data_IF_891767210853
#
_entry.id   IF_891767210853
#
_cell.length_a   1.000
_cell.length_b   1.000
_cell.length_c   1.000
_cell.angle_alpha   90.00
_cell.angle_beta   90.00
_cell.angle_gamma   90.00
#
_symmetry.space_group_name_H-M   'P 1'
#
loop_
_entity.id
_entity.type
_entity.pdbx_description
1 polymer ?
#
# COMPACT_ATOMS: atom_id res chain seq x y z
N UNK A 1 27.21 -19.86 21.38
CA UNK A 1 27.03 -20.60 20.47
C UNK A 1 26.67 -19.31 19.54
N UNK A 2 26.38 -19.18 18.47
CA UNK A 2 25.50 -18.27 17.52
C UNK A 2 24.33 -19.03 17.17
N UNK A 3 23.17 -18.99 17.39
CA UNK A 3 21.93 -19.97 16.77
C UNK A 3 20.98 -19.07 16.48
N UNK A 4 20.33 -19.57 15.14
CA UNK A 4 20.01 -18.56 13.87
C UNK A 4 18.94 -18.97 14.23
N UNK A 5 18.29 -17.74 14.33
CA UNK A 5 16.59 -16.99 14.84
C UNK A 5 15.47 -17.69 13.28
N UNK A 6 16.28 -17.92 12.13
CA UNK A 6 15.51 -17.85 11.11
C UNK A 6 16.39 -18.32 10.03
N UNK A 7 16.05 -18.94 9.21
CA UNK A 7 16.60 -19.70 7.74
C UNK A 7 16.32 -18.71 6.91
N UNK A 8 15.65 -17.77 6.62
CA UNK A 8 15.13 -16.67 5.38
C UNK A 8 16.44 -16.09 5.66
N UNK A 9 16.41 -16.12 4.14
CA UNK A 9 17.66 -15.05 3.60
C UNK A 9 17.28 -13.69 3.50
N UNK A 10 17.73 -12.79 3.99
CA UNK A 10 17.66 -11.15 3.19
C UNK A 10 18.03 -11.10 1.72
N UNK A 11 17.80 -10.55 1.19
CA UNK A 11 18.01 -10.53 -0.36
C UNK A 11 18.10 -9.29 -0.65
N UNK A 12 17.68 -8.34 0.14
CA UNK A 12 18.12 -6.86 -0.22
C UNK A 12 18.53 -6.19 1.65
N UNK A 13 19.80 -6.06 1.19
CA UNK A 13 19.99 -5.44 2.81
C UNK A 13 19.84 -4.02 2.79
N UNK A 14 19.21 -2.85 1.88
CA UNK A 14 18.77 -1.81 1.89
C UNK A 14 17.35 -2.07 2.09
N UNK A 15 16.33 -3.30 2.50
CA UNK A 15 15.28 -3.14 3.03
C UNK A 15 15.19 -3.29 4.56
N UNK A 16 16.31 -3.48 5.16
CA UNK A 16 16.43 -3.65 6.51
C UNK A 16 15.99 -2.43 7.49
N UNK A 17 14.83 -2.63 7.85
CA UNK A 17 14.39 -2.09 8.78
C UNK A 17 13.99 -2.03 10.33
N UNK A 18 14.07 -0.80 11.18
CA UNK A 18 13.39 -1.19 12.73
C UNK A 18 12.38 -0.71 12.94
N UNK A 19 11.78 -1.61 13.38
CA UNK A 19 10.66 -1.17 14.09
C UNK A 19 10.29 -1.33 15.49
N UNK A 20 10.33 -0.72 16.40
CA UNK A 20 10.59 -0.24 18.08
C UNK A 20 11.56 -1.66 18.43
N UNK A 21 11.01 -2.53 18.80
CA UNK A 21 11.92 -3.72 19.02
C UNK A 21 12.30 -5.15 18.20
N UNK A 22 11.72 -4.91 17.04
CA UNK A 22 11.86 -5.93 16.08
C UNK A 22 12.55 -5.46 14.91
N UNK A 23 13.25 -6.53 13.59
CA UNK A 23 13.38 -6.16 12.67
C UNK A 23 12.37 -6.75 11.30
N UNK A 24 12.55 -5.72 10.55
CA UNK A 24 11.73 -5.76 9.21
C UNK A 24 12.79 -6.11 8.17
N UNK A 25 12.91 -7.35 7.33
CA UNK A 25 13.45 -7.20 6.21
C UNK A 25 12.74 -7.99 5.04
N UNK A 26 13.14 -7.83 3.46
CA UNK A 26 12.73 -8.53 2.74
C UNK A 26 13.82 -9.73 2.12
N UNK A 27 12.36 -11.15 1.82
CA UNK A 27 13.41 -11.98 1.58
C UNK A 27 12.38 -12.68 -0.06
N UNK A 28 12.94 -13.55 -0.45
CA UNK A 28 12.16 -14.47 -1.43
C UNK A 28 10.80 -15.19 -1.20
N UNK A 29 10.61 -15.28 0.75
CA UNK A 29 9.50 -15.81 0.54
C UNK A 29 8.54 -14.62 0.89
N UNK A 30 8.89 -12.94 0.79
CA UNK A 30 8.38 -11.93 1.18
C UNK A 30 8.71 -11.31 2.20
N UNK A 31 7.91 -10.12 2.76
CA UNK A 31 8.64 -9.33 3.86
C UNK A 31 8.78 -10.28 5.15
N UNK A 32 9.68 -10.07 5.90
CA UNK A 32 9.59 -11.10 6.95
C UNK A 32 9.42 -10.17 8.29
N UNK A 33 9.35 -10.27 9.50
CA UNK A 33 9.24 -9.35 11.28
C UNK A 33 10.28 -10.61 11.81
N UNK A 34 10.87 -10.09 12.70
CA UNK A 34 11.87 -10.84 13.78
C UNK A 34 11.72 -9.74 15.08
N UNK A 35 10.82 -10.73 15.96
CA UNK A 35 10.74 -10.01 17.23
C UNK A 35 10.87 -11.23 18.09
N UNK A 36 12.62 -10.74 18.65
CA UNK A 36 12.78 -11.35 19.96
C UNK A 36 13.07 -13.23 19.40
N UNK A 37 12.46 -14.33 19.59
CA UNK A 37 12.67 -15.46 19.23
C UNK A 37 11.65 -15.92 18.09
N UNK A 38 10.38 -14.81 18.15
CA UNK A 38 9.81 -15.38 16.15
C UNK A 38 10.00 -14.77 15.25
N UNK A 39 9.53 -15.42 14.33
CA UNK A 39 9.73 -14.91 13.04
C UNK A 39 8.36 -15.08 12.25
N UNK A 40 7.97 -13.92 12.20
CA UNK A 40 6.29 -13.54 11.33
C UNK A 40 6.56 -13.27 9.46
N UNK A 41 5.94 -13.87 8.75
CA UNK A 41 5.89 -13.38 7.21
C UNK A 41 4.45 -12.40 7.26
N UNK A 42 4.76 -11.06 7.70
CA UNK A 42 4.08 -10.13 7.32
C UNK A 42 2.63 -9.83 5.70
N UNK A 43 4.18 -10.15 4.96
CA UNK A 43 3.31 -10.37 3.50
C UNK A 43 2.45 -11.55 3.02
N UNK A 44 2.28 -12.60 3.96
CA UNK A 44 2.03 -13.93 3.45
C UNK A 44 0.20 -14.15 2.80
N UNK A 45 -0.30 -12.73 2.89
CA UNK A 45 -1.47 -12.36 2.51
C UNK A 45 -1.61 -12.08 0.91
N UNK A 46 -0.59 -11.15 0.52
CA UNK A 46 -0.42 -10.44 -1.18
C UNK A 46 0.74 -11.60 -1.35
N UNK A 47 1.65 -12.24 -1.34
CA UNK A 47 2.80 -12.51 -1.75
C UNK A 47 2.56 -13.29 -3.53
N UNK A 48 1.15 -13.93 -3.42
CA UNK A 48 0.29 -14.69 -4.40
C UNK A 48 -0.67 -13.97 -5.17
N UNK A 49 -0.94 -12.59 -5.37
CA UNK A 49 -2.02 -12.08 -5.28
C UNK A 49 -2.13 -11.22 -5.80
N UNK A 50 -2.65 -10.56 -7.37
CA UNK A 50 -2.61 -9.18 -8.13
C UNK A 50 -3.98 -8.54 -7.51
N UNK A 51 -3.99 -8.53 -6.29
CA UNK A 51 -5.22 -7.96 -5.32
C UNK A 51 -5.31 -6.28 -5.68
N UNK A 52 -4.30 -5.41 -5.87
CA UNK A 52 -4.32 -3.91 -6.02
C UNK A 52 -4.64 -3.54 -7.38
N UNK A 53 -4.40 -4.22 -8.76
CA UNK A 53 -4.20 -3.65 -9.95
C UNK A 53 -6.06 -3.24 -10.12
N UNK A 54 -6.01 -1.80 -10.30
CA UNK A 54 -7.00 -1.32 -10.87
C UNK A 54 -7.34 -1.73 -12.19
N UNK A 55 -6.53 -1.99 -13.11
CA UNK A 55 -6.64 -2.75 -14.22
C UNK A 55 -7.66 -3.70 -14.15
N UNK A 56 -7.27 -5.08 -13.85
CA UNK A 56 -8.46 -6.11 -13.29
C UNK A 56 -9.45 -6.12 -12.56
N UNK A 57 -10.28 -4.59 -11.96
CA UNK A 57 -11.67 -4.80 -12.26
C UNK A 57 -12.33 -4.55 -13.17
N UNK A 58 -13.39 -5.40 -13.61
CA UNK A 58 -14.36 -5.24 -14.74
C UNK A 58 -15.30 -4.40 -14.82
N UNK A 59 -14.63 -3.31 -16.22
CA UNK A 59 -15.77 -2.48 -16.13
C UNK A 59 -14.97 -1.16 -15.44
N UNK A 60 -13.80 -0.84 -14.87
CA UNK A 60 -13.58 0.26 -13.86
C UNK A 60 -13.36 1.57 -14.81
N UNK A 61 -12.84 1.42 -16.26
CA UNK A 61 -13.19 2.94 -16.99
C UNK A 61 -14.15 3.20 -17.14
N UNK A 62 -15.21 2.38 -17.39
CA UNK A 62 -16.39 2.63 -18.01
C UNK A 62 -17.24 3.47 -16.88
N UNK A 63 -16.77 2.96 -15.75
CA UNK A 63 -17.15 3.92 -14.21
C UNK A 63 -16.74 5.18 -13.71
N UNK A 64 -15.51 4.78 -14.11
CA UNK A 64 -14.71 6.33 -13.60
C UNK A 64 -15.14 7.39 -14.86
N UNK A 65 -15.27 6.67 -16.01
CA UNK A 65 -15.90 7.81 -16.72
C UNK A 65 -17.37 8.21 -16.72
N UNK A 66 -18.32 7.30 -16.29
CA UNK A 66 -19.74 7.72 -15.75
C UNK A 66 -19.54 8.73 -14.64
N UNK A 67 -18.30 8.30 -13.51
CA UNK A 67 -18.19 9.46 -12.77
C UNK A 67 -17.90 10.78 -13.26
N UNK A 68 -16.82 10.92 -14.18
CA UNK A 68 -16.42 11.79 -14.54
C UNK A 68 -16.73 12.49 -15.51
N UNK A 69 -17.91 12.10 -15.97
CA UNK A 69 -18.89 13.03 -16.94
C UNK A 69 -19.62 13.89 -15.86
N UNK A 70 -20.48 13.79 -14.53
CA UNK A 70 -20.86 14.33 -14.05
C UNK A 70 -20.36 15.39 -12.88
N UNK A 71 -19.19 14.63 -12.54
CA UNK A 71 -18.12 15.32 -11.61
C UNK A 71 -17.56 16.94 -12.19
N UNK A 72 -17.62 17.54 -11.17
CA UNK A 72 -16.78 18.99 -11.83
C UNK A 72 -15.33 18.53 -11.75
N UNK A 73 -14.37 19.65 -13.26
CA UNK A 73 -13.26 19.31 -13.17
C UNK A 73 -12.36 19.17 -12.04
N UNK A 74 -12.19 19.68 -11.19
CA UNK A 74 -11.67 19.39 -9.91
C UNK A 74 -11.79 18.05 -9.10
N UNK A 75 -12.66 17.25 -9.72
CA UNK A 75 -13.55 16.29 -8.62
C UNK A 75 -13.01 14.88 -9.47
N UNK A 76 -12.70 15.36 -11.20
CA UNK A 76 -12.20 14.34 -11.71
C UNK A 76 -11.20 13.37 -11.20
N UNK A 77 -11.48 12.00 -11.66
CA UNK A 77 -10.36 11.31 -11.71
C UNK A 77 -9.92 10.38 -12.38
N UNK A 78 -8.70 10.34 -12.52
CA UNK A 78 -7.65 9.89 -13.22
C UNK A 78 -7.65 8.34 -12.58
N UNK A 79 -7.42 7.17 -13.37
CA UNK A 79 -6.75 6.13 -13.11
C UNK A 79 -5.56 6.02 -14.16
N UNK A 80 -4.44 5.67 -13.33
CA UNK A 80 -3.13 5.78 -14.24
C UNK A 80 -3.04 4.31 -13.88
N UNK A 81 -2.56 3.37 -15.26
CA UNK A 81 -2.68 1.93 -15.61
C UNK A 81 -1.36 1.75 -14.71
N UNK A 82 -1.24 1.10 -13.46
CA UNK A 82 0.35 0.96 -13.26
C UNK A 82 0.22 -0.64 -13.59
N UNK A 83 1.20 -0.79 -13.84
CA UNK A 83 1.90 -2.08 -14.64
C UNK A 83 2.63 -2.59 -12.80
N UNK A 84 1.94 -3.53 -12.45
CA UNK A 84 2.81 -4.36 -11.52
C UNK A 84 3.41 -5.53 -11.53
N UNK A 85 4.45 -5.23 -10.61
CA UNK A 85 5.82 -6.26 -10.84
C UNK A 85 4.97 -7.41 -10.21
N UNK A 86 5.58 -8.19 -10.44
CA UNK A 86 5.64 -9.89 -9.50
C UNK A 86 5.84 -9.50 -8.26
N UNK A 87 5.40 -9.75 -6.89
CA UNK A 87 5.82 -9.09 -5.83
C UNK A 87 7.10 -9.77 -5.04
N UNK A 88 7.92 -11.06 -6.08
CA UNK A 88 9.33 -11.35 -5.27
C UNK A 88 10.46 -10.40 -6.12
N UNK A 89 9.63 -9.82 -7.31
CA UNK A 89 11.28 -9.14 -7.91
C UNK A 89 10.56 -7.29 -7.54
N UNK A 90 9.59 -7.03 -6.99
CA UNK A 90 9.48 -5.84 -6.49
C UNK A 90 10.37 -6.00 -5.17
N UNK A 91 10.20 -6.93 -4.22
CA UNK A 91 11.51 -6.79 -3.43
C UNK A 91 12.49 -7.00 -3.53
N UNK A 92 13.27 -7.26 -4.79
CA UNK A 92 14.59 -7.53 -4.76
C UNK A 92 15.21 -5.72 -4.61
N UNK A 93 14.62 -4.75 -4.92
CA UNK A 93 14.58 -3.45 -4.57
C UNK A 93 14.25 -2.56 -4.30
N UNK A 94 13.27 -3.75 -3.03
CA UNK A 94 12.21 -2.53 -2.02
C UNK A 94 13.48 -1.75 -0.84
N UNK A 95 12.68 -1.01 -0.09
CA UNK A 95 13.07 -0.39 0.64
C UNK A 95 11.60 -0.21 2.05
N UNK A 96 11.81 0.05 2.85
CA UNK A 96 10.96 0.32 3.68
C UNK A 96 11.01 1.57 4.56
N UNK A 97 9.85 2.30 4.96
CA UNK A 97 9.44 3.09 5.77
C UNK A 97 8.75 2.87 7.03
N UNK A 98 9.40 3.21 8.53
CA UNK A 98 8.29 3.18 9.68
C UNK A 98 7.77 4.14 9.75
N UNK A 99 6.31 4.30 9.81
CA UNK A 99 5.74 5.45 10.11
C UNK A 99 5.21 5.21 11.53
N UNK A 100 6.47 5.05 12.51
CA UNK A 100 5.46 5.11 13.98
C UNK A 100 4.47 6.03 13.88
N UNK A 101 4.04 7.18 13.68
CA UNK A 101 2.92 8.07 14.31
C UNK A 101 1.77 7.50 13.97
N UNK A 102 1.64 7.19 12.63
CA UNK A 102 0.57 6.39 11.95
C UNK A 102 0.44 4.96 12.15
N UNK A 103 1.41 4.35 13.10
CA UNK A 103 1.56 2.70 13.00
C UNK A 103 1.23 1.92 11.52
N UNK A 104 2.36 2.57 10.65
CA UNK A 104 2.49 1.93 8.92
C UNK A 104 3.51 1.52 8.51
N UNK A 105 3.74 0.76 8.26
CA UNK A 105 5.08 0.24 6.96
C UNK A 105 4.85 1.00 5.50
N UNK A 106 5.62 1.55 5.28
CA UNK A 106 5.66 1.28 3.55
C UNK A 106 6.36 0.88 3.02
N UNK A 107 6.13 0.04 1.79
CA UNK A 107 6.98 -0.67 1.08
C UNK A 107 7.07 0.04 0.02
N UNK A 108 8.39 0.30 -0.25
CA UNK A 108 8.48 0.75 -1.65
C UNK A 108 9.93 0.86 -2.44
N UNK A 109 9.32 0.65 -3.76
CA UNK A 109 10.68 -0.19 -4.80
C UNK A 109 11.01 1.71 -5.54
N UNK A 110 11.80 2.09 -5.78
CA UNK A 110 12.42 3.13 -6.39
C UNK A 110 12.32 2.98 -7.86
N UNK A 111 12.34 1.99 -8.58
CA UNK A 111 12.05 1.81 -9.88
C UNK A 111 10.43 2.07 -10.12
N UNK A 112 9.38 1.56 -9.36
CA UNK A 112 8.65 2.23 -10.35
C UNK A 112 7.21 2.33 -8.96
N UNK A 113 6.04 3.62 -9.93
CA UNK A 113 5.39 4.26 -9.75
C UNK A 113 4.11 3.61 -8.25
N UNK A 114 4.72 3.25 -7.60
CA UNK A 114 3.59 2.74 -6.76
C UNK A 114 4.29 1.71 -5.11
N UNK A 115 3.59 1.82 -3.91
CA UNK A 115 4.17 1.56 -2.56
C UNK A 115 2.95 0.49 -2.35
N UNK A 116 3.88 -0.32 -1.54
CA UNK A 116 2.53 -0.93 -0.23
C UNK A 116 2.63 -0.77 0.80
N UNK A 117 1.23 -0.30 1.94
CA UNK A 117 1.44 -0.06 2.74
C UNK A 117 0.58 -1.27 4.01
N UNK A 118 1.11 -1.19 5.06
CA UNK A 118 0.76 -1.96 6.03
C UNK A 118 0.28 -1.52 7.32
N UNK A 119 -0.77 -1.48 7.49
CA UNK A 119 -1.06 -0.85 9.14
C UNK A 119 -1.13 -1.86 10.00
N UNK A 120 -0.09 -1.42 11.05
CA UNK A 120 0.01 -2.47 12.03
C UNK A 120 -0.90 -2.53 12.94
N UNK A 121 -1.89 -1.42 13.15
CA UNK A 121 -3.20 -1.28 13.70
C UNK A 121 -4.25 -2.27 13.38
N UNK A 122 -4.48 -2.38 11.79
CA UNK A 122 -5.83 -3.05 11.30
C UNK A 122 -5.38 -4.53 10.47
N UNK A 123 -4.20 -4.53 10.22
CA UNK A 123 -3.13 -5.81 10.07
C UNK A 123 -3.70 -6.17 8.38
N UNK A 124 -3.68 -4.82 7.99
CA UNK A 124 -4.37 -4.72 6.25
C UNK A 124 -3.34 -4.35 5.81
N UNK A 125 -2.94 -5.06 4.29
CA UNK A 125 -1.83 -4.57 3.16
C UNK A 125 -3.06 -3.44 2.69
N UNK A 126 -2.60 -2.12 1.88
CA UNK A 126 -2.94 -1.25 1.07
C UNK A 126 -1.74 -1.33 -0.06
N UNK A 127 -2.29 0.03 -1.24
CA UNK A 127 -1.37 0.10 -2.24
C UNK A 127 -1.53 1.47 -2.46
N UNK A 128 -0.72 2.79 -2.25
CA UNK A 128 -0.47 4.04 -2.86
C UNK A 128 0.04 4.20 -3.95
N UNK A 129 0.14 4.93 -4.51
CA UNK A 129 0.69 5.62 -5.77
C UNK A 129 2.25 6.50 -5.28
N UNK A 130 3.43 5.89 -6.00
CA UNK A 130 4.64 6.61 -4.55
C UNK A 130 5.60 6.90 -6.00
N UNK A 131 6.53 8.34 -5.82
CA UNK A 131 7.27 8.25 -6.32
C UNK A 131 8.78 8.47 -5.29
N UNK A 132 8.17 7.52 -4.41
CA UNK A 132 9.28 7.38 -3.27
C UNK A 132 11.13 7.33 -4.31
N UNK A 133 12.40 8.18 -3.59
CA UNK A 133 13.62 7.54 -4.63
C UNK A 133 14.33 7.26 -2.86
N UNK A 134 14.45 7.78 -2.21
CA UNK A 134 15.27 7.09 -0.84
C UNK A 134 14.22 7.79 0.18
N UNK A 135 14.63 7.16 1.46
CA UNK A 135 13.83 7.39 3.03
C UNK A 135 15.38 7.50 3.97
N UNK A 136 15.06 8.29 4.99
CA UNK A 136 15.32 8.42 6.14
C UNK A 136 14.66 8.01 7.20
N UNK A 137 14.49 6.63 8.00
CA UNK A 137 13.42 6.68 9.40
C UNK A 137 14.36 7.03 10.52
N UNK A 138 13.66 8.38 10.49
CA UNK A 138 14.57 9.36 11.68
C UNK A 138 13.11 9.37 12.61
N UNK A 139 13.28 8.26 13.76
CA UNK A 139 11.90 8.84 15.12
C UNK A 139 11.56 9.97 15.56
N UNK A 140 10.78 10.08 15.82
CA UNK A 140 9.04 9.62 15.21
C UNK A 140 8.90 9.94 13.91
N UNK A 141 9.19 10.87 13.09
CA UNK A 141 8.95 10.70 12.09
C UNK A 141 9.63 10.11 10.67
N UNK A 142 8.55 9.78 9.32
CA UNK A 142 8.94 9.31 8.38
C UNK A 142 8.95 10.08 7.31
N UNK A 143 10.59 10.03 6.79
CA UNK A 143 11.18 10.97 5.88
C UNK A 143 11.30 10.40 4.75
N UNK A 144 11.01 11.10 3.59
CA UNK A 144 11.55 10.45 2.27
C UNK A 144 11.68 11.45 1.13
N UNK A 145 12.16 10.87 0.23
CA UNK A 145 12.84 11.80 -0.65
C UNK A 145 12.25 11.59 -1.93
N UNK A 146 11.31 12.43 -2.52
CA UNK A 146 10.40 12.17 -3.93
C UNK A 146 10.82 12.36 -4.68
N UNK A 147 10.72 12.34 -6.26
CA UNK A 147 11.10 12.16 -7.09
C UNK A 147 11.46 14.21 -7.74
N UNK A 148 12.08 14.33 -8.13
CA UNK A 148 12.30 16.00 -7.90
C UNK A 148 12.58 16.69 -6.98
N UNK A 149 13.33 15.80 -5.86
CA UNK A 149 14.25 16.69 -5.36
C UNK A 149 13.19 17.14 -4.31
N UNK A 150 11.90 16.30 -3.87
CA UNK A 150 10.94 16.86 -3.02
C UNK A 150 11.46 16.20 -1.45
N UNK A 151 10.95 16.86 -0.62
CA UNK A 151 11.36 16.25 0.92
C UNK A 151 9.77 16.08 1.31
N UNK A 152 9.23 15.22 1.63
CA UNK A 152 7.95 14.65 2.08
C UNK A 152 8.16 14.11 3.85
N UNK A 153 7.35 14.58 4.68
CA UNK A 153 7.09 13.76 6.04
C UNK A 153 5.72 13.04 5.76
N UNK A 154 5.97 12.03 6.01
CA UNK A 154 4.80 10.82 5.76
C UNK A 154 3.53 10.82 7.25
N UNK A 155 4.56 11.27 8.15
CA UNK A 155 3.94 11.14 9.31
C UNK A 155 3.13 12.63 9.85
N UNK A 156 3.25 13.86 9.09
CA UNK A 156 2.35 14.55 8.90
C UNK A 156 0.98 14.21 8.14
N UNK A 157 -0.06 14.37 8.97
CA UNK A 157 -1.39 14.21 7.93
C UNK A 157 -2.29 15.91 7.62
N UNK A 158 -1.68 15.78 5.96
CA UNK A 158 -2.83 17.14 5.14
C UNK A 158 -3.69 17.02 5.29
N UNK A 159 -4.52 18.29 5.40
CA UNK A 159 -6.30 18.59 5.68
C UNK A 159 -6.81 18.31 4.87
N UNK A 160 -5.79 18.56 3.25
CA UNK A 160 -6.50 18.38 1.90
C UNK A 160 -7.57 17.94 1.43
N UNK A 161 -8.69 17.35 1.00
CA UNK A 161 -9.73 16.73 1.10
C UNK A 161 -9.29 15.76 -0.27
N UNK A 162 -9.79 14.66 -0.15
CA UNK A 162 -9.23 13.14 -0.93
C UNK A 162 -10.54 13.00 -1.27
N UNK A 163 -10.55 12.66 -3.03
CA UNK A 163 -12.03 12.25 -3.61
C UNK A 163 -11.75 10.50 -3.55
N UNK A 164 -12.84 9.94 -3.19
CA UNK A 164 -13.00 8.84 -3.08
C UNK A 164 -13.76 7.94 -4.06
N UNK A 165 -12.98 6.65 -4.55
CA UNK A 165 -14.87 6.34 -5.50
C UNK A 165 -14.99 4.97 -4.98
N UNK A 166 -15.79 4.60 -4.59
CA UNK A 166 -16.11 3.12 -4.13
C UNK A 166 -16.95 2.25 -5.08
N UNK A 167 -16.51 1.32 -5.62
CA UNK A 167 -17.34 1.11 -6.36
C UNK A 167 -17.73 -0.79 -5.91
N UNK A 168 -18.82 -0.80 -6.07
CA UNK A 168 -18.92 -2.65 -5.33
C UNK A 168 -20.08 -3.35 -6.37
N UNK A 169 -20.29 -4.44 -6.01
CA UNK A 169 -20.82 -5.62 -7.30
C UNK A 169 -22.09 -5.31 -6.12
N UNK A 170 -23.26 -5.06 -7.89
CA UNK A 170 -24.64 -5.04 -7.81
C UNK A 170 -25.47 -5.37 -6.54
N UNK A 171 -25.78 -5.72 -5.78
CA UNK A 171 -26.67 -6.01 -4.78
C UNK A 171 -28.58 -5.91 -4.62
N UNK A 172 -29.24 -7.28 -4.48
CA UNK A 172 -30.13 -6.99 -4.62
C UNK A 172 -31.20 -6.30 -3.26
N UNK A 173 -32.15 -5.31 -3.46
CA UNK A 173 -32.61 -5.16 -2.25
C UNK A 173 -33.92 -5.19 -1.85
N UNK A 174 -33.86 -6.97 -1.88
CA UNK A 174 -35.06 -7.45 -1.84
C UNK A 174 -35.76 -7.97 -3.57
N UNK A 175 -37.32 -7.81 -3.67
CA UNK A 175 -37.39 -8.42 -4.72
C UNK A 175 -37.20 -7.30 -6.07
N UNK A 176 -36.31 -8.43 -7.46
CA UNK A 176 -36.15 -7.56 -8.46
C UNK A 176 -36.99 -6.85 -8.90
N UNK A 177 -37.73 -6.85 -9.13
CA UNK A 177 -39.29 -6.16 -9.69
C UNK A 177 -39.58 -4.94 -9.19
N UNK A 178 -39.46 -4.44 -8.61
CA UNK A 178 -39.65 -3.43 -7.42
C UNK A 178 -38.85 -2.53 -7.73
N UNK A 179 -39.49 -1.48 -7.89
CA UNK A 179 -38.62 -0.07 -8.42
C UNK A 179 -38.38 0.55 -6.53
N UNK A 180 -36.86 0.82 -6.25
CA UNK A 180 -36.59 1.24 -5.11
C UNK A 180 -35.94 2.74 -4.97
N UNK A 181 -36.62 3.31 -4.52
CA UNK A 181 -35.39 4.81 -3.89
C UNK A 181 -34.61 4.49 -2.84
N UNK A 182 -33.28 5.06 -3.01
CA UNK A 182 -32.25 5.25 -1.79
C UNK A 182 -32.37 6.83 -1.63
N UNK A 183 -32.96 6.99 -0.52
CA UNK A 183 -33.04 8.69 -0.17
C UNK A 183 -31.65 9.15 0.50
N UNK A 184 -31.13 8.60 1.16
CA UNK A 184 -29.72 8.57 1.77
C UNK A 184 -28.88 7.73 1.99
N UNK A 185 -27.89 8.04 1.72
CA UNK A 185 -26.53 7.29 2.09
C UNK A 185 -26.01 8.18 3.33
N UNK A 186 -25.95 7.40 4.50
CA UNK A 186 -25.15 8.44 5.78
C UNK A 186 -24.07 7.61 6.01
#
# INVERSE_FOLDING_TARGET
AKQPITRDVCINPASITQIDSAVLFATDRGIMLISGSETICLSDSINSRDLFAISDLPKADALVSLFNERAADDEKIEIENVTLLPFRDFLTDCRMIYDYTNQRIIVYNPSVSYAYVYSLKSKTWGMIHSNIVDNVNSYPEALAMLGGNKLANFSISDVQGITALIVTRPFKLGTPDVLKTIDTII
#
